data_IF_979963804766
#
_entry.id   IF_979963804766
#
_cell.length_a   1.000
_cell.length_b   1.000
_cell.length_c   1.000
_cell.angle_alpha   90.00
_cell.angle_beta   90.00
_cell.angle_gamma   90.00
#
_symmetry.space_group_name_H-M   'P 1'
#
loop_
_entity.id
_entity.type
_entity.pdbx_description
1 polymer ?
#
# COMPACT_ATOMS: atom_id res chain seq x y z
N UNK A 1 -11.76 -18.98 6.99
CA UNK A 1 -10.59 -18.02 6.87
C UNK A 1 -10.63 -16.48 7.79
N UNK A 2 -9.85 -16.31 8.11
CA UNK A 2 -9.54 -14.66 9.45
C UNK A 2 -9.93 -14.06 8.09
N UNK A 3 -10.89 -12.43 8.84
CA UNK A 3 -10.94 -11.62 7.60
C UNK A 3 -10.16 -10.68 7.58
N UNK A 4 -9.80 -9.93 6.91
CA UNK A 4 -8.42 -8.75 7.01
C UNK A 4 -8.89 -7.71 8.50
N UNK A 5 -8.27 -7.21 8.53
CA UNK A 5 -8.04 -6.72 9.67
C UNK A 5 -7.76 -4.85 9.95
N UNK A 6 -7.20 -4.45 8.60
CA UNK A 6 -7.17 -2.96 8.54
C UNK A 6 -6.28 -3.12 6.98
N UNK A 7 -6.64 -2.54 6.06
CA UNK A 7 -5.58 -2.20 4.63
C UNK A 7 -4.88 -0.87 4.82
N UNK A 8 -3.71 -1.15 4.26
CA UNK A 8 -2.64 0.24 3.73
C UNK A 8 -2.73 0.33 2.21
N UNK A 9 -3.29 1.03 1.98
CA UNK A 9 -3.01 1.75 0.04
C UNK A 9 -2.02 2.59 0.16
N UNK A 10 -1.14 2.16 -0.89
CA UNK A 10 -0.19 3.26 -1.64
C UNK A 10 -0.53 3.60 -3.00
N UNK A 11 -0.15 4.70 -3.51
CA UNK A 11 -0.77 5.70 -4.55
C UNK A 11 0.38 5.37 -5.67
N UNK A 12 -0.27 5.85 -6.79
CA UNK A 12 1.12 5.46 -8.13
C UNK A 12 1.77 6.65 -7.98
N UNK A 13 2.70 6.85 -9.14
CA UNK A 13 3.62 7.70 -9.43
C UNK A 13 2.94 9.18 -9.88
N UNK A 14 3.79 10.12 -9.10
CA UNK A 14 2.71 11.52 -8.90
C UNK A 14 1.75 11.81 -8.12
N UNK A 15 1.15 10.45 -7.60
CA UNK A 15 -0.33 10.79 -7.15
C UNK A 15 0.43 11.19 -5.81
N UNK A 16 -0.95 11.48 -4.92
CA UNK A 16 -0.70 11.29 -3.00
C UNK A 16 -1.89 10.23 -2.63
N UNK A 17 -1.72 10.26 -0.97
CA UNK A 17 -2.82 9.65 -0.36
C UNK A 17 -4.49 10.02 -0.72
N UNK A 18 -4.72 10.54 -1.49
CA UNK A 18 -6.07 11.36 -1.35
C UNK A 18 -6.15 11.21 -3.16
N UNK A 19 -5.69 10.62 -3.98
CA UNK A 19 -6.14 9.90 -5.33
C UNK A 19 -7.48 9.40 -5.29
N UNK A 20 -8.17 9.96 -6.02
CA UNK A 20 -9.65 9.42 -6.30
C UNK A 20 -10.27 7.69 -5.74
N UNK A 21 -9.06 7.31 -6.49
CA UNK A 21 -9.15 5.59 -6.65
C UNK A 21 -9.01 4.99 -4.80
N UNK A 22 -7.86 5.56 -4.16
CA UNK A 22 -7.55 4.93 -3.32
C UNK A 22 -8.51 5.61 -2.14
N UNK A 23 -9.22 7.17 -2.26
CA UNK A 23 -10.57 7.64 -1.57
C UNK A 23 -11.78 6.45 -1.86
N UNK A 24 -11.97 6.06 -3.04
CA UNK A 24 -13.34 5.01 -3.29
C UNK A 24 -13.39 3.80 -2.51
N UNK A 25 -11.50 3.17 -2.63
CA UNK A 25 -11.68 1.93 -1.80
C UNK A 25 -11.73 2.41 -0.72
N UNK A 26 -10.92 2.88 -0.18
CA UNK A 26 -11.14 3.74 1.69
C UNK A 26 -12.89 3.92 2.08
N UNK A 27 -13.60 4.44 2.06
CA UNK A 27 -14.66 4.79 1.79
C UNK A 27 -15.74 3.42 1.70
N UNK A 28 -15.48 2.63 0.49
CA UNK A 28 -16.11 1.54 0.68
C UNK A 28 -15.75 -0.01 1.15
N UNK A 29 -14.86 0.56 1.95
CA UNK A 29 -14.67 -1.01 3.23
C UNK A 29 -14.85 -0.23 4.60
N UNK A 30 -15.33 0.94 4.88
CA UNK A 30 -15.71 1.73 5.96
C UNK A 30 -16.52 0.64 6.57
N UNK A 31 -16.60 0.05 7.80
CA UNK A 31 -16.02 0.62 8.91
C UNK A 31 -14.44 -0.28 9.36
N UNK A 32 -13.70 -0.59 8.59
CA UNK A 32 -12.50 -1.29 8.10
C UNK A 32 -11.37 -0.34 8.05
N UNK A 33 -11.02 -0.07 9.27
CA UNK A 33 -9.79 0.49 9.17
C UNK A 33 -8.40 0.62 8.15
N UNK A 34 -8.74 1.66 7.04
CA UNK A 34 -7.69 1.99 5.46
C UNK A 34 -6.99 3.50 5.64
N UNK A 35 -5.62 2.88 6.12
CA UNK A 35 -4.67 3.73 5.76
C UNK A 35 -4.49 4.43 4.43
N UNK A 36 -3.81 5.70 3.80
CA UNK A 36 -3.52 5.70 2.69
C UNK A 36 -2.26 6.48 2.86
N UNK A 37 -1.33 6.03 2.67
CA UNK A 37 0.17 6.43 3.10
C UNK A 37 0.37 7.74 1.57
N UNK A 38 1.64 8.22 1.52
CA UNK A 38 2.50 9.01 0.83
C UNK A 38 3.91 8.53 1.15
N UNK A 39 4.42 8.56 -0.31
CA UNK A 39 5.70 8.08 -0.20
C UNK A 39 6.35 9.41 0.21
N UNK A 40 7.84 8.74 0.59
CA UNK A 40 9.13 9.82 0.90
C UNK A 40 9.02 11.35 -0.01
N UNK A 41 9.15 10.99 -1.56
CA UNK A 41 9.49 12.22 -2.49
C UNK A 41 7.93 12.75 -2.34
N UNK A 42 6.95 12.55 -2.42
CA UNK A 42 6.03 13.23 -2.35
C UNK A 42 5.72 13.94 -0.55
N UNK A 43 6.23 13.12 0.13
CA UNK A 43 6.49 13.82 1.31
C UNK A 43 7.25 15.21 1.42
N UNK A 44 8.24 15.25 0.60
CA UNK A 44 9.26 15.96 0.08
C UNK A 44 9.11 16.86 -0.46
N UNK A 45 8.08 16.83 -1.10
CA UNK A 45 7.51 17.81 -2.53
C UNK A 45 8.49 17.74 -4.16
N UNK A 46 9.12 16.30 -3.72
CA UNK A 46 10.03 16.00 -5.16
C UNK A 46 9.19 15.75 -6.10
N UNK A 47 9.28 16.40 -7.47
CA UNK A 47 9.27 15.34 -8.77
C UNK A 47 9.68 13.71 -8.62
N UNK A 48 8.37 13.17 -9.71
CA UNK A 48 8.97 11.68 -9.58
C UNK A 48 8.44 10.83 -8.45
N UNK A 49 9.08 9.54 -8.49
CA UNK A 49 8.93 8.34 -7.29
C UNK A 49 10.21 8.59 -7.04
N UNK A 50 10.48 7.84 -5.78
CA UNK A 50 11.16 7.39 -4.54
C UNK A 50 12.27 5.98 -5.62
N UNK A 51 13.18 5.84 -5.56
CA UNK A 51 13.84 4.73 -5.91
C UNK A 51 13.11 3.46 -5.03
N UNK A 52 12.90 2.33 -6.31
CA UNK A 52 12.19 1.19 -5.23
C UNK A 52 13.11 0.85 -3.72
N UNK A 53 13.88 0.53 -3.30
CA UNK A 53 13.66 0.50 -2.20
C UNK A 53 13.54 1.35 -0.74
N UNK A 54 13.92 2.63 -1.37
CA UNK A 54 13.42 3.86 -0.50
C UNK A 54 11.70 3.28 -0.22
N UNK A 55 11.11 3.45 -1.28
CA UNK A 55 9.41 3.04 -1.35
C UNK A 55 9.03 1.94 -0.28
N UNK A 56 9.63 0.42 -0.97
CA UNK A 56 9.62 -0.50 0.09
C UNK A 56 9.75 -0.29 1.52
N UNK A 57 10.95 0.22 2.05
CA UNK A 57 10.86 0.69 2.99
C UNK A 57 9.81 1.77 3.94
N UNK A 58 9.33 2.50 3.05
CA UNK A 58 8.15 3.26 3.68
C UNK A 58 6.67 2.49 3.54
N UNK A 59 6.59 1.94 2.86
CA UNK A 59 5.74 0.81 3.01
C UNK A 59 5.41 0.01 4.47
N UNK A 60 7.02 -0.58 4.81
CA UNK A 60 6.75 -1.51 5.25
C UNK A 60 6.80 -0.43 6.66
N UNK A 61 6.95 0.46 7.22
CA UNK A 61 7.07 1.35 7.84
C UNK A 61 5.86 1.87 8.31
N UNK A 62 5.13 1.94 7.25
CA UNK A 62 3.61 2.65 7.30
C UNK A 62 2.27 1.33 7.75
N UNK A 63 2.98 -0.20 7.35
CA UNK A 63 2.38 -1.02 7.39
C UNK A 63 2.51 -0.99 8.97
N UNK A 64 3.78 -1.57 9.74
CA UNK A 64 4.00 -1.36 11.29
C UNK A 64 3.52 -0.57 12.17
N UNK A 65 3.09 0.85 11.63
CA UNK A 65 2.70 2.01 12.09
C UNK A 65 0.57 1.30 11.95
N UNK A 66 0.25 0.80 11.18
CA UNK A 66 -1.20 0.72 10.66
C UNK A 66 -1.43 -0.51 11.97
N UNK A 67 -0.31 -1.46 11.45
CA UNK A 67 -0.76 -2.93 12.49
C UNK A 67 -1.01 -2.20 14.36
N UNK A 68 0.00 -1.40 14.52
CA UNK A 68 0.17 -0.90 15.80
C UNK A 68 -1.16 -0.33 16.39
N UNK A 69 -1.54 1.07 15.23
CA UNK A 69 -2.66 1.50 15.98
C UNK A 69 -4.19 1.50 15.54
N UNK A 70 -3.96 0.27 14.93
CA UNK A 70 -5.51 -0.83 14.41
C UNK A 70 -5.36 -2.06 15.50
N UNK A 71 -4.42 -1.89 16.44
CA UNK A 71 -4.25 -3.45 17.37
C UNK A 71 -4.51 -4.47 16.52
N UNK A 72 -4.37 -4.68 15.42
CA UNK A 72 -4.24 -5.95 14.97
C UNK A 72 -3.23 -6.87 14.93
N UNK A 73 -2.97 -8.10 14.30
CA UNK A 73 -1.92 -9.31 14.52
C UNK A 73 -1.26 -8.56 12.52
N UNK A 74 0.07 -8.95 12.60
CA UNK A 74 0.43 -8.19 11.20
C UNK A 74 -0.19 -9.00 10.20
N UNK A 75 0.09 -10.73 10.44
CA UNK A 75 -1.11 -11.32 9.60
C UNK A 75 -2.57 -11.26 9.15
N UNK A 76 -3.05 -10.06 9.61
CA UNK A 76 -4.37 -9.75 9.54
C UNK A 76 -4.13 -7.90 8.32
N UNK A 77 -3.04 -7.58 8.73
CA UNK A 77 -3.19 -6.61 7.22
C UNK A 77 -3.28 -7.28 6.27
N UNK A 78 -3.76 -6.37 5.28
CA UNK A 78 -4.00 -6.05 3.63
C UNK A 78 -2.77 -4.56 3.10
N UNK A 79 -2.05 -5.13 2.12
CA UNK A 79 -1.21 -4.50 1.69
C UNK A 79 -1.37 -3.80 0.33
N UNK A 80 -1.65 -2.45 -0.64
CA UNK A 80 -1.32 -2.82 -1.77
C UNK A 80 -1.80 -1.42 -2.29
N UNK A 81 -2.39 -1.09 -3.26
CA UNK A 81 -2.01 0.27 -4.24
C UNK A 81 -2.39 0.18 -5.70
N UNK A 82 -2.14 1.43 -6.08
CA UNK A 82 -2.44 2.02 -7.56
C UNK A 82 -0.88 1.31 -8.03
N UNK A 83 -0.26 0.71 -9.38
CA UNK A 83 0.59 0.96 -10.21
C UNK A 83 1.64 0.77 -9.73
N UNK A 84 2.86 2.15 -9.25
CA UNK A 84 3.75 2.24 -8.90
C UNK A 84 3.63 1.71 -7.64
N UNK A 85 2.28 1.86 -6.35
CA UNK A 85 2.41 1.62 -5.45
C UNK A 85 1.72 0.65 -5.00
N UNK A 86 0.99 -0.33 -5.99
CA UNK A 86 0.89 -1.13 -5.98
C UNK A 86 2.16 -2.37 -5.93
N UNK A 87 3.23 -2.61 -6.80
CA UNK A 87 4.36 -3.04 -7.36
C UNK A 87 5.28 -2.49 -5.63
N UNK A 88 5.32 -1.39 -5.56
CA UNK A 88 6.69 -1.48 -4.12
C UNK A 88 5.82 -2.38 -3.13
N UNK A 89 4.26 -2.53 -2.31
CA UNK A 89 3.86 -3.37 -1.63
C UNK A 89 3.56 -4.79 -2.09
N UNK A 90 3.52 -5.22 -2.75
CA UNK A 90 3.91 -6.81 -3.63
C UNK A 90 5.57 -6.90 -3.51
N UNK A 91 6.11 -6.18 -3.96
CA UNK A 91 7.78 -6.09 -3.35
C UNK A 91 8.03 -6.03 -1.77
N UNK A 92 7.17 -5.56 -0.92
CA UNK A 92 7.52 -5.56 0.25
C UNK A 92 7.18 -6.81 1.76
N UNK A 93 5.92 -7.48 0.43
CA UNK A 93 5.49 -8.96 0.93
C UNK A 93 6.35 -9.83 0.68
N UNK A 94 6.93 -9.87 -1.29
CA UNK A 94 7.97 -10.66 -1.18
C UNK A 94 9.02 -10.56 -0.62
N UNK A 95 10.05 -9.75 -0.10
CA UNK A 95 10.74 -9.41 1.13
C UNK A 95 10.50 -9.41 2.41
N UNK A 96 9.25 -10.21 2.76
CA UNK A 96 8.67 -10.88 4.01
C UNK A 96 7.94 -9.90 5.16
N UNK A 97 7.39 -8.73 4.37
CA UNK A 97 6.13 -8.17 5.08
C UNK A 97 5.44 -9.36 5.64
N UNK A 98 4.88 -9.35 6.43
CA UNK A 98 3.82 -10.26 6.64
C UNK A 98 2.09 -9.53 6.23
N UNK A 99 1.48 -10.40 5.35
CA UNK A 99 0.10 -9.94 4.72
C UNK A 99 -0.52 -10.66 4.71
N UNK A 100 -2.15 -10.77 4.74
CA UNK A 100 -3.17 -11.43 5.00
C UNK A 100 -3.30 -11.88 3.31
N UNK A 101 -3.27 -10.74 2.13
CA UNK A 101 -3.30 -10.46 0.73
C UNK A 101 -3.11 -8.96 0.49
N UNK A 102 -2.68 -9.27 -0.57
CA UNK A 102 -2.09 -7.85 -1.60
C UNK A 102 -3.61 -7.07 -2.39
N UNK A 103 -4.20 -5.86 -1.91
CA UNK A 103 -4.91 -4.98 -3.18
C UNK A 103 -3.92 -4.32 -4.18
N UNK A 104 -3.96 -5.20 -5.64
CA UNK A 104 -3.37 -4.42 -7.16
C UNK A 104 -4.26 -3.92 -8.08
N UNK A 105 -4.48 -2.32 -7.86
CA UNK A 105 -5.17 -1.87 -8.51
C UNK A 105 -4.19 -0.83 -10.01
N UNK A 106 -4.56 -1.61 -11.21
CA UNK A 106 -3.98 -1.11 -12.19
C UNK A 106 -2.68 -1.37 -12.07
N UNK A 107 -2.31 -2.34 -11.80
CA UNK A 107 -0.68 -2.94 -11.77
C UNK A 107 -0.71 -4.29 -12.70
N UNK A 108 -0.39 -4.71 -13.35
CA UNK A 108 -0.46 -6.22 -14.42
C UNK A 108 0.62 -6.52 -13.38
N UNK A 109 0.74 -7.74 -12.97
CA UNK A 109 1.70 -8.78 -12.24
C UNK A 109 2.40 -9.12 -13.44
N UNK A 110 1.78 -9.06 -14.83
CA UNK A 110 3.18 -9.62 -15.85
C UNK A 110 3.39 -9.08 -16.90
N UNK A 111 4.28 -8.30 -17.14
CA UNK A 111 4.59 -7.72 -18.23
C UNK A 111 3.82 -7.79 -19.29
N UNK A 112 3.37 -6.61 -20.42
CA UNK A 112 2.80 -6.97 -21.66
C UNK A 112 3.17 -8.00 -22.71
N UNK A 113 2.58 -9.20 -22.84
CA UNK A 113 3.52 -9.92 -24.19
C UNK A 113 3.87 -11.00 -22.99
N UNK A 114 4.37 -11.61 -21.85
CA UNK A 114 4.41 -12.54 -21.04
C UNK A 114 3.09 -13.03 -20.22
#
# INVERSE_FOLDING_TARGET
>A
MSSAGALLLAPGAGADRNHHTLCAVADALSPLPVERMDFPARKAGRKGVDRAPVAVAAVVTEAAQLVSGAKIRANRLVVGGRSFGGRMCSMAVADGLPAAGLVLLSYPLHPPGK
#
